data_IF_817067898919
#
_entry.id   IF_817067898919
#
_cell.length_a   1.000
_cell.length_b   1.000
_cell.length_c   1.000
_cell.angle_alpha   90.00
_cell.angle_beta   90.00
_cell.angle_gamma   90.00
#
_symmetry.space_group_name_H-M   'P 1'
#
loop_
_entity.id
_entity.type
_entity.pdbx_description
1 polymer ?
#
# COMPACT_ATOMS: atom_id res chain seq x y z
N UNK A 1 26.54 36.52 -4.87
CA UNK A 1 26.77 36.23 -3.28
C UNK A 1 25.06 35.72 -2.82
N UNK A 2 25.18 34.70 -1.91
CA UNK A 2 23.74 33.66 -1.83
C UNK A 2 23.60 34.68 -0.38
N UNK A 3 22.19 35.08 0.01
CA UNK A 3 21.81 35.63 0.95
C UNK A 3 22.20 34.57 2.29
N UNK A 4 22.78 34.79 3.29
CA UNK A 4 22.78 34.12 4.32
C UNK A 4 22.18 34.27 5.25
N UNK A 5 21.05 35.14 5.42
CA UNK A 5 20.75 36.20 6.31
C UNK A 5 19.26 35.15 6.53
N UNK A 6 18.83 34.72 8.13
CA UNK A 6 17.86 33.65 8.87
C UNK A 6 18.52 32.09 8.50
N UNK A 7 19.95 31.83 7.62
CA UNK A 7 20.24 30.39 7.31
C UNK A 7 21.14 30.10 8.68
N UNK A 8 20.22 28.75 9.25
CA UNK A 8 20.67 27.77 10.10
C UNK A 8 21.65 26.79 9.80
N UNK A 9 22.35 26.49 10.83
CA UNK A 9 23.79 25.14 10.84
C UNK A 9 22.98 23.96 11.06
N UNK A 10 22.97 22.94 9.72
CA UNK A 10 22.34 21.75 9.91
C UNK A 10 22.42 20.92 11.34
N UNK A 11 24.42 21.26 11.77
CA UNK A 11 24.60 20.79 12.89
C UNK A 11 24.10 20.99 14.09
N UNK A 12 24.24 22.65 14.04
CA UNK A 12 23.94 23.13 15.88
C UNK A 12 23.01 23.73 15.74
N UNK A 13 21.96 24.77 14.60
CA UNK A 13 20.75 25.19 14.60
C UNK A 13 21.48 26.83 14.80
N UNK A 14 22.57 27.02 15.02
CA UNK A 14 23.03 28.38 15.17
C UNK A 14 23.17 29.37 13.62
N UNK A 15 23.23 30.24 13.62
CA UNK A 15 23.04 31.01 12.60
C UNK A 15 24.04 31.03 11.24
N UNK A 16 24.20 30.49 10.10
CA UNK A 16 25.09 29.93 9.24
C UNK A 16 25.95 31.21 8.48
N UNK A 17 27.30 30.95 8.06
CA UNK A 17 28.26 31.61 7.67
C UNK A 17 28.66 30.87 6.49
N UNK A 18 28.91 29.49 6.63
CA UNK A 18 29.44 28.59 5.47
C UNK A 18 28.21 27.99 5.10
N UNK A 19 28.41 27.56 3.54
CA UNK A 19 28.03 26.44 2.51
C UNK A 19 28.44 25.74 2.16
N UNK A 20 28.33 24.45 1.95
CA UNK A 20 28.90 23.38 1.86
C UNK A 20 28.99 23.38 0.01
N UNK A 21 30.61 23.38 0.13
CA UNK A 21 31.14 23.89 -1.60
C UNK A 21 30.69 22.12 -2.35
N UNK A 22 30.53 21.32 -1.95
CA UNK A 22 30.22 20.41 -2.32
C UNK A 22 28.54 19.89 -2.83
N UNK A 23 27.96 20.59 -1.84
CA UNK A 23 26.43 20.57 -2.72
C UNK A 23 26.32 21.65 -3.90
N UNK A 24 27.02 22.95 -3.63
CA UNK A 24 27.11 23.88 -4.85
C UNK A 24 27.50 22.93 -6.14
N UNK A 25 28.86 22.44 -6.04
CA UNK A 25 29.39 22.03 -7.53
C UNK A 25 28.50 20.79 -7.50
N UNK A 26 27.37 19.92 -7.07
CA UNK A 26 26.89 18.69 -7.14
C UNK A 26 25.34 19.02 -7.57
N UNK A 27 24.70 20.51 -7.68
CA UNK A 27 24.06 21.81 -7.91
C UNK A 27 22.53 20.50 -6.88
N UNK A 28 23.09 20.45 -5.49
CA UNK A 28 22.43 20.07 -4.62
C UNK A 28 21.83 20.86 -3.94
N UNK A 29 20.97 20.45 -3.42
CA UNK A 29 19.99 21.46 -1.94
C UNK A 29 21.29 22.03 -1.00
N UNK A 30 20.97 23.02 -0.52
CA UNK A 30 21.70 24.01 0.08
C UNK A 30 22.43 23.45 1.53
N UNK A 31 23.13 22.87 1.85
CA UNK A 31 23.76 22.92 3.14
C UNK A 31 24.37 23.92 3.84
N UNK A 32 24.04 24.21 5.28
CA UNK A 32 24.76 25.35 5.34
C UNK A 32 25.38 25.34 7.47
N UNK A 33 26.68 25.84 7.45
CA UNK A 33 26.95 25.69 8.65
C UNK A 33 27.41 27.07 9.35
N UNK A 34 27.47 26.98 10.83
CA UNK A 34 27.99 28.23 11.61
C UNK A 34 29.51 28.34 11.39
N UNK A 35 30.26 27.49 11.32
CA UNK A 35 31.45 27.64 11.10
C UNK A 35 32.38 26.05 10.31
N UNK A 36 33.97 25.92 10.49
CA UNK A 36 34.60 24.99 10.24
C UNK A 36 34.77 23.50 10.99
N UNK A 37 34.39 24.08 12.13
CA UNK A 37 34.50 22.84 13.08
C UNK A 37 32.82 21.91 13.31
N UNK A 38 32.02 23.01 13.27
CA UNK A 38 30.48 22.43 12.52
C UNK A 38 30.61 21.61 11.10
N UNK A 39 31.37 21.85 11.19
CA UNK A 39 31.19 21.07 8.89
C UNK A 39 32.15 20.24 9.03
N UNK A 40 33.26 19.91 9.80
CA UNK A 40 34.20 19.02 10.21
C UNK A 40 33.24 17.75 10.90
N UNK A 41 32.52 18.09 12.41
CA UNK A 41 31.96 17.31 12.63
C UNK A 41 30.45 16.89 12.42
N UNK A 42 30.10 17.49 11.69
CA UNK A 42 28.81 16.64 10.51
C UNK A 42 28.76 16.28 9.08
N UNK A 43 30.43 16.38 8.97
CA UNK A 43 30.98 15.75 7.41
C UNK A 43 30.44 14.24 6.96
N UNK A 44 30.79 13.19 8.32
CA UNK A 44 30.64 12.07 7.89
C UNK A 44 28.93 11.73 7.57
N UNK A 45 28.23 12.57 8.12
CA UNK A 45 26.43 12.47 7.86
C UNK A 45 26.13 13.32 6.73
N UNK A 46 26.80 14.57 6.73
CA UNK A 46 26.80 15.17 5.33
C UNK A 46 26.76 14.65 4.06
N UNK A 47 28.07 14.78 4.06
CA UNK A 47 28.31 13.85 2.74
C UNK A 47 27.97 12.56 2.29
N UNK A 48 27.03 12.16 2.85
CA UNK A 48 25.93 11.06 2.53
C UNK A 48 25.05 11.69 1.87
N UNK A 49 24.70 12.92 2.21
CA UNK A 49 23.57 13.59 0.39
C UNK A 49 24.78 14.10 -0.30
N UNK A 50 26.05 13.60 -0.17
CA UNK A 50 26.49 13.89 -1.66
C UNK A 50 26.35 12.69 -2.92
N UNK A 51 25.15 12.58 -2.81
CA UNK A 51 24.77 11.76 -4.20
C UNK A 51 25.35 12.05 -5.47
N UNK A 52 26.08 11.32 -6.36
CA UNK A 52 26.40 11.27 -7.69
C UNK A 52 24.71 11.57 -8.41
N UNK A 53 24.15 12.61 -8.75
CA UNK A 53 22.88 12.33 -9.75
C UNK A 53 22.47 11.33 -10.80
N UNK A 54 24.03 10.73 -11.18
CA UNK A 54 23.87 9.96 -12.05
C UNK A 54 23.69 8.66 -11.33
N UNK A 55 24.19 8.20 -10.50
CA UNK A 55 24.34 7.01 -9.49
C UNK A 55 23.14 6.34 -8.75
N UNK A 56 23.38 5.48 -8.63
CA UNK A 56 21.43 4.67 -8.24
C UNK A 56 21.64 5.36 -6.67
N UNK A 57 20.29 6.00 -7.07
CA UNK A 57 19.38 6.83 -6.12
C UNK A 57 19.34 6.02 -4.91
N UNK A 58 19.52 6.44 -3.99
CA UNK A 58 19.96 5.64 -2.18
C UNK A 58 19.47 6.89 -1.68
N UNK A 59 17.97 7.22 -1.02
CA UNK A 59 18.11 8.32 -0.21
C UNK A 59 18.57 7.56 1.39
N UNK A 60 18.71 6.12 1.71
CA UNK A 60 19.02 5.87 3.32
C UNK A 60 20.30 5.03 3.05
N UNK A 61 21.49 5.80 3.06
CA UNK A 61 22.44 4.64 2.63
C UNK A 61 23.08 4.31 4.15
N UNK A 62 22.34 4.39 5.02
CA UNK A 62 23.01 3.77 6.76
C UNK A 62 21.68 2.54 6.68
N UNK A 63 20.87 2.76 5.91
CA UNK A 63 19.70 1.26 6.13
C UNK A 63 19.80 0.30 5.34
N UNK A 64 19.85 -0.81 6.02
CA UNK A 64 20.03 -2.73 5.03
C UNK A 64 18.92 -2.78 4.81
N UNK A 65 18.77 -2.74 3.24
CA UNK A 65 17.89 -3.94 2.55
C UNK A 65 17.70 -4.70 2.85
N UNK A 66 16.52 -5.75 3.19
CA UNK A 66 16.55 -7.36 3.28
C UNK A 66 16.79 -7.70 2.15
N UNK A 67 16.11 -7.28 0.81
CA UNK A 67 16.14 -8.31 -0.60
C UNK A 67 16.83 -7.04 -1.74
N UNK A 68 16.94 -7.31 -2.80
CA UNK A 68 17.40 -6.72 -3.79
C UNK A 68 16.70 -5.40 -4.48
N UNK A 69 15.29 -5.01 -4.30
CA UNK A 69 14.70 -4.52 -4.24
C UNK A 69 15.46 -2.94 -3.65
N UNK A 70 15.16 -1.83 -4.37
CA UNK A 70 15.56 -0.67 -3.87
C UNK A 70 14.96 0.23 -4.58
N UNK A 71 14.32 1.54 -3.54
CA UNK A 71 13.49 2.74 -3.98
C UNK A 71 14.12 3.68 -4.67
N UNK A 72 12.93 4.43 -6.08
CA UNK A 72 13.51 5.06 -6.33
C UNK A 72 13.02 6.64 -6.36
N UNK A 73 13.15 7.55 -7.53
CA UNK A 73 12.89 8.95 -6.73
C UNK A 73 11.76 8.84 -7.31
N UNK A 74 10.39 9.20 -6.38
CA UNK A 74 9.56 9.55 -5.77
C UNK A 74 8.93 11.02 -6.98
N UNK A 75 7.92 11.22 -7.90
CA UNK A 75 7.21 12.24 -8.52
C UNK A 75 6.53 13.10 -7.49
N UNK A 76 6.02 14.29 -7.85
CA UNK A 76 4.88 15.12 -7.19
C UNK A 76 3.74 14.33 -6.98
N UNK A 77 3.08 14.88 -6.09
CA UNK A 77 1.46 14.60 -5.40
C UNK A 77 0.76 15.09 -7.03
N UNK A 78 -0.09 14.25 -7.79
CA UNK A 78 -0.63 13.82 -8.34
C UNK A 78 -2.02 15.37 -7.73
N UNK A 79 -2.71 16.06 -8.19
CA UNK A 79 -3.74 17.10 -8.00
C UNK A 79 -5.10 17.01 -7.78
N UNK A 80 -6.22 16.84 -7.18
CA UNK A 80 -7.22 16.46 -7.31
C UNK A 80 -8.34 17.83 -7.56
N UNK A 81 -9.44 17.54 -8.79
CA UNK A 81 -9.99 18.29 -9.23
C UNK A 81 -10.94 19.03 -7.64
N UNK A 82 -11.16 20.48 -7.69
CA UNK A 82 -11.62 20.62 -6.53
C UNK A 82 -13.25 19.93 -6.23
N UNK A 83 -14.29 19.83 -7.40
CA UNK A 83 -15.38 19.00 -7.76
C UNK A 83 -15.83 18.07 -7.46
N UNK A 84 -14.72 17.11 -6.94
CA UNK A 84 -14.27 15.63 -6.45
C UNK A 84 -14.71 16.28 -4.77
N UNK A 85 -15.59 14.88 -4.34
CA UNK A 85 -15.75 15.11 -3.00
C UNK A 85 -14.52 14.94 -1.54
N UNK A 86 -14.10 15.09 -0.57
CA UNK A 86 -12.59 14.74 -0.31
C UNK A 86 -12.82 13.88 0.95
N UNK A 87 -12.61 13.25 1.42
CA UNK A 87 -12.37 12.93 2.97
C UNK A 87 -12.03 13.48 3.72
N UNK A 88 -11.83 13.08 5.17
CA UNK A 88 -11.45 13.83 6.26
C UNK A 88 -9.91 14.61 5.82
N UNK A 89 -9.27 13.33 6.47
CA UNK A 89 -8.14 13.66 6.26
C UNK A 89 -7.08 14.27 5.09
N UNK A 90 -8.02 14.41 4.19
CA UNK A 90 -7.54 14.97 2.77
C UNK A 90 -6.94 16.37 2.96
N UNK A 91 -7.83 16.97 3.77
CA UNK A 91 -7.80 17.67 4.27
C UNK A 91 -6.90 18.70 5.88
N UNK A 92 -6.51 17.49 6.12
CA UNK A 92 -5.74 17.54 7.58
C UNK A 92 -4.48 17.16 7.54
N UNK A 93 -3.56 18.75 7.92
CA UNK A 93 -2.18 19.03 7.58
C UNK A 93 -1.26 17.45 7.60
N UNK A 94 -1.62 16.76 8.91
CA UNK A 94 -0.90 15.63 8.79
C UNK A 94 -1.89 14.23 8.34
N UNK A 95 -2.25 14.37 7.69
CA UNK A 95 -3.77 13.64 6.80
C UNK A 95 -4.32 12.57 7.55
N UNK A 96 -4.23 12.90 8.90
CA UNK A 96 -5.42 12.43 10.20
C UNK A 96 -6.88 12.23 10.31
N UNK A 97 -7.21 11.23 9.66
CA UNK A 97 -8.83 11.22 9.89
C UNK A 97 -9.25 11.36 11.69
N UNK A 98 -9.94 12.52 11.79
CA UNK A 98 -10.95 12.58 13.24
C UNK A 98 -11.73 11.35 13.31
N UNK A 99 -12.41 11.44 12.41
CA UNK A 99 -13.76 10.15 12.39
C UNK A 99 -13.19 9.08 12.75
N UNK A 100 -11.71 8.42 11.78
CA UNK A 100 -11.29 6.86 12.34
C UNK A 100 -10.75 7.11 13.66
N UNK A 101 -10.65 8.19 14.15
CA UNK A 101 -9.76 8.18 15.83
C UNK A 101 -11.04 8.19 16.73
N UNK A 102 -12.16 8.72 16.79
CA UNK A 102 -13.31 8.66 17.11
C UNK A 102 -13.94 6.80 16.74
N UNK A 103 -14.01 6.19 15.76
CA UNK A 103 -14.60 4.91 15.96
C UNK A 103 -13.36 3.92 16.28
N UNK A 104 -11.76 4.04 16.44
CA UNK A 104 -11.12 3.16 16.79
C UNK A 104 -11.42 3.56 18.67
N UNK A 105 -12.06 4.62 19.04
CA UNK A 105 -12.04 4.55 20.38
C UNK A 105 -13.49 3.56 21.14
N UNK A 106 -14.44 4.04 20.03
CA UNK A 106 -15.23 2.97 20.30
C UNK A 106 -15.77 1.43 19.53
N UNK A 107 -14.47 0.51 18.48
CA UNK A 107 -15.05 -0.14 18.20
C UNK A 107 -15.96 -1.06 18.13
N UNK A 108 -17.01 -0.23 17.58
CA UNK A 108 -18.03 -0.54 16.83
C UNK A 108 -18.02 -1.11 15.62
N UNK A 109 -18.51 -2.42 15.39
CA UNK A 109 -18.83 -3.17 14.22
C UNK A 109 -20.04 -2.57 13.48
N UNK A 110 -19.68 -1.90 12.89
CA UNK A 110 -21.37 -1.32 12.10
C UNK A 110 -21.98 -2.28 10.79
N UNK A 111 -23.22 -2.27 11.12
CA UNK A 111 -24.33 -2.84 10.52
C UNK A 111 -24.45 -1.88 9.50
N UNK A 112 -24.42 -1.34 8.28
CA UNK A 112 -24.41 -0.45 6.89
C UNK A 112 -26.52 -0.82 6.94
N UNK A 113 -27.00 0.39 6.87
CA UNK A 113 -28.38 0.32 6.34
C UNK A 113 -28.53 -0.14 4.61
N UNK A 114 -29.49 0.23 4.60
CA UNK A 114 -29.71 -0.34 2.56
C UNK A 114 -29.02 0.37 1.71
N UNK A 115 -29.21 2.16 2.10
CA UNK A 115 -28.58 3.52 1.80
C UNK A 115 -26.88 3.05 1.55
N UNK A 116 -26.72 3.03 3.07
CA UNK A 116 -25.24 2.78 3.07
C UNK A 116 -24.56 1.57 2.13
N UNK A 117 -25.01 0.50 1.91
CA UNK A 117 -24.81 -0.63 1.35
C UNK A 117 -24.62 -0.46 0.19
N UNK A 118 -25.51 0.43 -0.58
CA UNK A 118 -25.93 1.00 -2.08
C UNK A 118 -24.47 1.66 -2.19
N UNK A 119 -24.32 3.28 -1.34
CA UNK A 119 -23.13 3.57 -1.83
C UNK A 119 -21.67 2.91 -1.96
N UNK A 120 -21.58 1.59 -0.93
CA UNK A 120 -20.25 1.15 -0.84
C UNK A 120 -20.49 0.18 -2.28
N UNK A 121 -21.46 -0.47 -2.65
CA UNK A 121 -21.24 -1.10 -3.49
C UNK A 121 -20.96 -0.36 -5.32
N UNK A 122 -21.15 1.20 -5.05
CA UNK A 122 -20.91 1.99 -6.19
C UNK A 122 -19.43 1.84 -5.73
N UNK A 123 -19.11 2.81 -5.03
CA UNK A 123 -17.64 2.51 -4.73
C UNK A 123 -16.38 1.80 -5.05
N UNK A 124 -16.86 0.78 -4.29
CA UNK A 124 -16.16 -0.82 -4.60
C UNK A 124 -16.13 -1.05 -6.36
N UNK A 125 -17.29 -1.06 -6.87
CA UNK A 125 -17.34 -1.34 -8.34
C UNK A 125 -16.39 -0.02 -9.31
N UNK A 126 -16.43 1.03 -8.58
CA UNK A 126 -15.18 1.87 -9.38
C UNK A 126 -13.96 1.74 -9.29
N UNK A 127 -14.03 1.34 -7.77
CA UNK A 127 -12.76 0.70 -7.35
C UNK A 127 -11.96 -0.33 -8.29
N UNK A 128 -12.67 -1.41 -8.67
CA UNK A 128 -12.79 -2.37 -9.76
C UNK A 128 -12.10 -2.24 -10.96
N UNK A 129 -13.00 -1.09 -11.10
CA UNK A 129 -12.66 -0.21 -13.02
C UNK A 129 -11.43 0.52 -13.00
N UNK A 130 -10.91 1.06 -11.74
CA UNK A 130 -9.44 1.85 -11.32
C UNK A 130 -8.34 0.37 -11.24
N UNK A 131 -8.62 -0.60 -10.87
CA UNK A 131 -7.29 -1.49 -10.54
C UNK A 131 -7.63 -2.29 -11.87
N UNK A 132 -8.44 -2.36 -12.64
CA UNK A 132 -8.53 -3.14 -13.86
C UNK A 132 -7.68 -1.88 -15.39
N UNK A 133 -7.51 -0.75 -14.99
CA UNK A 133 -6.74 0.28 -15.58
C UNK A 133 -5.13 -0.14 -15.34
N UNK A 134 -4.85 -0.28 -14.13
CA UNK A 134 -3.71 -0.53 -13.80
C UNK A 134 -2.94 -2.26 -14.06
N UNK A 135 -4.08 -2.78 -13.84
CA UNK A 135 -3.50 -4.16 -14.75
C UNK A 135 -3.41 -4.80 -16.14
N UNK A 136 -4.29 -3.54 -17.03
CA UNK A 136 -3.53 -3.54 -18.22
C UNK A 136 -2.26 -2.77 -18.24
N UNK A 137 -1.92 -2.04 -17.84
CA UNK A 137 -0.68 -0.99 -17.68
C UNK A 137 0.63 -2.04 -17.14
N UNK A 138 0.50 -2.61 -16.24
CA UNK A 138 1.31 -3.52 -15.73
C UNK A 138 2.27 -4.50 -16.67
N UNK A 139 3.44 -3.93 -17.19
CA UNK A 139 3.78 -4.48 -18.22
C UNK A 139 5.38 -4.40 -17.83
N UNK A 140 6.54 -5.01 -18.28
CA UNK A 140 7.83 -4.71 -18.20
C UNK A 140 8.40 -3.62 -18.62
N UNK A 141 8.96 -2.53 -18.19
CA UNK A 141 9.57 -1.62 -18.42
C UNK A 141 8.54 0.06 -17.96
N UNK A 142 7.70 -0.37 -17.21
CA UNK A 142 6.71 0.50 -16.78
C UNK A 142 6.84 1.19 -15.34
N UNK A 143 6.53 2.29 -14.77
CA UNK A 143 6.91 2.56 -13.49
C UNK A 143 5.85 2.58 -13.11
N UNK A 144 6.30 1.81 -11.54
CA UNK A 144 5.39 1.97 -10.48
C UNK A 144 4.83 3.71 -10.33
N UNK A 145 4.98 4.51 -10.57
CA UNK A 145 4.63 6.15 -10.77
C UNK A 145 3.78 6.43 -11.90
N UNK A 146 4.21 5.55 -13.30
CA UNK A 146 3.14 4.80 -14.29
C UNK A 146 1.74 4.43 -13.93
N UNK A 147 1.83 3.46 -13.06
CA UNK A 147 0.61 2.77 -12.40
C UNK A 147 -0.29 3.73 -11.51
N UNK A 148 0.64 4.68 -10.75
CA UNK A 148 -0.10 5.63 -9.85
C UNK A 148 -0.58 6.47 -10.67
N UNK A 149 -0.41 7.13 -11.81
CA UNK A 149 -0.32 7.94 -12.73
C UNK A 149 -2.41 7.75 -13.74
N UNK A 150 -2.16 6.20 -14.15
CA UNK A 150 -3.40 5.49 -14.79
C UNK A 150 -4.07 5.26 -13.40
N UNK A 151 -3.93 4.65 -12.74
CA UNK A 151 -5.08 5.09 -11.17
C UNK A 151 -5.68 6.15 -10.51
N UNK A 152 -4.49 7.19 -10.51
CA UNK A 152 -5.33 8.10 -10.49
C UNK A 152 -5.82 8.61 -11.44
N UNK A 153 -5.66 8.97 -12.53
CA UNK A 153 -6.56 9.73 -13.93
C UNK A 153 -7.93 8.89 -13.45
N UNK A 154 -8.01 7.31 -13.80
CA UNK A 154 -9.01 6.46 -13.63
C UNK A 154 -10.19 6.73 -12.56
N UNK A 155 -9.83 7.26 -11.32
CA UNK A 155 -10.19 7.73 -10.37
C UNK A 155 -11.10 8.69 -10.19
N UNK A 156 -9.92 10.02 -11.03
CA UNK A 156 -10.55 11.31 -10.89
C UNK A 156 -11.42 11.63 -12.06
N UNK A 157 -11.79 10.80 -13.44
CA UNK A 157 -12.51 10.51 -14.40
C UNK A 157 -13.91 9.66 -14.15
N UNK A 158 -13.99 8.98 -12.58
CA UNK A 158 -14.84 8.90 -12.13
C UNK A 158 -15.49 9.26 -10.91
N UNK A 159 -14.95 10.41 -11.02
CA UNK A 159 -15.67 11.13 -9.53
C UNK A 159 -15.53 11.12 -8.76
N UNK A 160 -13.97 10.52 -8.53
CA UNK A 160 -13.45 9.37 -7.20
C UNK A 160 -12.26 10.13 -6.66
N UNK A 161 -12.14 10.24 -5.53
CA UNK A 161 -11.00 10.75 -4.51
C UNK A 161 -10.20 9.19 -4.44
N UNK A 162 -8.73 9.26 -4.83
CA UNK A 162 -7.97 8.38 -4.80
C UNK A 162 -7.85 8.03 -2.96
N UNK A 163 -8.28 7.33 -2.02
CA UNK A 163 -8.17 7.06 -0.79
C UNK A 163 -6.93 7.20 -0.38
N UNK A 164 -5.62 6.64 -0.62
CA UNK A 164 -4.35 6.51 -0.07
C UNK A 164 -3.72 7.65 -0.22
N UNK A 165 -4.51 8.90 -1.18
CA UNK A 165 -3.81 9.62 -1.45
C UNK A 165 -3.58 11.17 -0.26
N UNK A 166 -2.28 11.39 0.57
CA UNK A 166 -2.70 12.09 1.72
C UNK A 166 -3.15 11.02 3.03
N UNK A 167 -3.37 9.77 2.71
CA UNK A 167 -3.98 9.27 4.06
C UNK A 167 -2.70 9.41 5.51
N UNK A 168 -2.35 9.56 6.45
CA UNK A 168 -1.37 9.86 7.16
C UNK A 168 -0.32 10.50 6.53
N UNK A 169 -0.10 10.98 5.47
CA UNK A 169 0.64 11.69 4.87
C UNK A 169 1.03 10.65 3.18
N UNK A 170 0.72 9.74 2.97
CA UNK A 170 0.85 8.82 1.92
C UNK A 170 0.71 9.14 1.02
N UNK A 171 2.21 9.61 -0.22
CA UNK A 171 2.15 10.42 -0.94
C UNK A 171 1.48 10.04 -2.16
N UNK A 172 0.72 9.26 -2.23
CA UNK A 172 0.40 8.73 -3.49
C UNK A 172 -0.96 8.27 -3.69
N UNK A 173 -1.75 7.57 -5.09
CA UNK A 173 -2.68 7.42 -5.32
C UNK A 173 -3.45 5.82 -4.90
N UNK A 174 -2.15 5.35 -4.86
CA UNK A 174 -2.63 3.87 -4.74
C UNK A 174 -1.09 3.14 -4.25
N UNK A 175 -0.99 1.60 -3.63
CA UNK A 175 0.33 1.50 -3.99
C UNK A 175 0.63 0.60 -4.30
N UNK A 176 2.02 0.29 -4.74
CA UNK A 176 2.52 -0.33 -5.55
C UNK A 176 3.18 -1.03 -4.74
N UNK A 177 3.14 -2.50 -4.74
CA UNK A 177 3.70 -3.63 -3.77
C UNK A 177 5.12 -4.52 -4.55
N UNK A 178 6.08 -4.10 -4.91
CA UNK A 178 7.05 -5.27 -6.09
C UNK A 178 7.82 -6.46 -4.89
N UNK A 179 7.54 -7.53 -5.88
CA UNK A 179 8.54 -8.25 -5.53
C UNK A 179 8.26 -8.92 -3.31
N UNK A 180 9.59 -8.31 -2.39
CA UNK A 180 9.91 -9.00 -1.02
C UNK A 180 9.10 -7.56 -0.35
N UNK A 181 8.34 -6.65 -1.29
CA UNK A 181 7.73 -5.52 -0.16
C UNK A 181 5.96 -6.25 -0.50
N UNK A 182 5.83 -6.47 1.10
CA UNK A 182 4.29 -7.38 1.79
C UNK A 182 3.21 -6.21 1.27
N UNK A 183 3.45 -4.61 1.61
CA UNK A 183 2.03 -3.69 1.50
C UNK A 183 2.56 -2.43 1.23
N UNK A 184 2.00 -1.63 1.10
CA UNK A 184 2.26 -0.23 1.22
C UNK A 184 3.56 0.79 0.24
N UNK A 185 3.99 -0.21 -0.44
CA UNK A 185 5.03 0.54 -1.34
C UNK A 185 4.61 1.83 -2.64
N UNK A 186 5.28 2.88 -1.77
CA UNK A 186 5.25 3.97 -2.15
C UNK A 186 5.48 4.02 -4.27
N UNK A 187 4.68 4.52 -5.14
CA UNK A 187 4.95 4.43 -6.50
C UNK A 187 6.25 5.58 -6.75
N UNK A 188 6.90 4.79 -7.51
CA UNK A 188 8.17 5.43 -7.57
C UNK A 188 8.68 5.29 -9.29
N UNK A 189 9.61 5.87 -9.54
CA UNK A 189 10.36 5.65 -10.82
C UNK A 189 11.35 4.73 -11.03
N UNK A 190 11.05 3.46 -10.16
CA UNK A 190 11.33 2.02 -10.65
C UNK A 190 10.71 1.34 -11.82
N UNK A 191 11.50 0.79 -12.80
CA UNK A 191 10.98 0.32 -13.64
C UNK A 191 10.75 -1.22 -13.34
N UNK A 192 9.64 -1.61 -13.57
CA UNK A 192 9.10 -3.31 -13.51
C UNK A 192 9.89 -4.35 -14.27
N UNK A 193 10.48 -4.86 -14.04
CA UNK A 193 11.46 -6.03 -14.42
C UNK A 193 10.59 -7.03 -15.09
N UNK A 194 10.92 -7.89 -16.37
CA UNK A 194 10.21 -8.79 -16.56
C UNK A 194 11.00 -10.26 -15.72
N UNK A 195 9.33 -10.87 -14.89
CA UNK A 195 9.61 -11.79 -13.93
C UNK A 195 9.37 -10.67 -12.38
N UNK A 196 9.02 -9.81 -12.35
CA UNK A 196 8.41 -9.34 -11.08
C UNK A 196 7.64 -9.64 -10.90
N UNK A 197 6.82 -9.63 -9.23
CA UNK A 197 5.65 -9.76 -8.81
C UNK A 197 5.34 -8.16 -8.59
N UNK A 198 3.87 -7.72 -8.99
CA UNK A 198 3.76 -6.50 -8.63
C UNK A 198 2.20 -6.38 -7.99
N UNK A 199 1.90 -6.32 -6.56
CA UNK A 199 0.72 -5.89 -6.53
C UNK A 199 0.59 -4.66 -6.60
N UNK A 200 -1.10 -4.33 -7.06
CA UNK A 200 -1.55 -2.89 -6.82
C UNK A 200 -2.80 -2.86 -6.27
N UNK A 201 -2.87 -2.12 -4.86
CA UNK A 201 -3.38 -1.47 -4.32
C UNK A 201 -4.32 -0.28 -3.92
N UNK A 202 -5.70 -0.49 -4.55
CA UNK A 202 -6.58 0.56 -5.15
C UNK A 202 -7.68 0.68 -3.69
N UNK A 203 -7.95 1.90 -3.62
CA UNK A 203 -9.23 2.59 -2.84
C UNK A 203 -9.66 3.83 -3.57
N UNK A 204 -11.10 3.79 -3.72
CA UNK A 204 -11.48 5.03 -4.16
C UNK A 204 -12.53 5.30 -3.41
N UNK A 205 -12.56 6.32 -2.51
CA UNK A 205 -13.83 7.36 -2.44
C UNK A 205 -14.60 8.83 -2.97
N UNK A 206 -15.47 7.57 -2.99
CA UNK A 206 -16.80 7.78 -4.09
C UNK A 206 -18.24 8.24 -3.59
N UNK A 207 -18.49 9.95 -3.24
CA UNK A 207 -19.67 10.45 -2.26
C UNK A 207 -19.98 9.85 -1.05
N UNK A 208 -18.87 10.02 -0.29
CA UNK A 208 -18.99 9.08 1.06
C UNK A 208 -18.69 7.99 1.20
N UNK A 209 -18.56 6.78 0.38
CA UNK A 209 -17.43 6.03 0.69
C UNK A 209 -16.67 5.61 0.07
N UNK A 210 -15.67 4.64 1.30
CA UNK A 210 -14.38 3.78 0.26
C UNK A 210 -14.57 2.91 -0.19
N UNK A 211 -14.16 2.10 -1.20
CA UNK A 211 -14.10 0.65 -1.85
C UNK A 211 -12.94 0.16 -2.32
N UNK A 212 -12.59 -0.80 -1.35
CA UNK A 212 -11.36 -1.28 -1.41
C UNK A 212 -10.88 -2.59 -2.10
N UNK A 213 -9.68 -2.66 -2.79
CA UNK A 213 -9.21 -4.43 -3.17
C UNK A 213 -7.98 -3.96 -3.54
N UNK A 214 -7.28 -5.31 -3.82
CA UNK A 214 -5.76 -4.80 -4.44
C UNK A 214 -5.49 -6.75 -4.99
N UNK A 215 -5.11 -6.70 -6.05
CA UNK A 215 -4.29 -7.96 -6.71
C UNK A 215 -2.72 -7.87 -6.90
N UNK A 216 -2.18 -9.00 -6.99
CA UNK A 216 -0.77 -9.28 -7.67
C UNK A 216 -0.65 -9.40 -8.62
N UNK A 217 -0.14 -8.99 -9.59
CA UNK A 217 0.03 -9.22 -10.95
C UNK A 217 1.39 -9.54 -11.49
N UNK A 218 1.25 -10.88 -12.29
CA UNK A 218 2.65 -10.99 -13.38
C UNK A 218 3.38 -10.08 -14.10
N UNK A 219 4.49 -9.71 -14.00
CA UNK A 219 4.91 -8.60 -14.66
C UNK A 219 5.94 -9.64 -15.88
N UNK A 220 5.19 -9.84 -17.18
CA UNK A 220 5.63 -10.07 -18.07
C UNK A 220 5.79 -11.99 -18.43
N UNK A 221 6.77 -12.74 -18.81
CA UNK A 221 6.86 -14.10 -19.04
C UNK A 221 7.83 -14.88 -18.56
N UNK A 222 8.41 -13.65 -17.63
CA UNK A 222 9.96 -14.86 -16.90
C UNK A 222 9.72 -14.99 -15.14
N UNK A 223 8.27 -14.77 -14.91
CA UNK A 223 7.68 -15.03 -13.36
C UNK A 223 8.18 -16.47 -13.39
N UNK A 224 9.36 -16.80 -12.19
CA UNK A 224 9.31 -18.30 -12.04
C UNK A 224 8.05 -19.36 -11.41
N UNK A 225 8.29 -20.39 -11.06
CA UNK A 225 7.49 -21.08 -11.14
C UNK A 225 7.12 -21.05 -9.31
N UNK A 226 7.91 -21.30 -8.71
CA UNK A 226 7.83 -20.59 -7.11
C UNK A 226 6.76 -19.19 -6.95
N UNK A 227 7.08 -18.31 -7.88
CA UNK A 227 6.24 -17.56 -7.36
C UNK A 227 4.63 -17.21 -8.37
N UNK A 228 4.71 -17.66 -9.29
CA UNK A 228 3.23 -18.06 -10.04
C UNK A 228 3.08 -18.97 -8.45
N UNK A 229 3.28 -20.16 -7.98
CA UNK A 229 2.59 -20.69 -7.08
C UNK A 229 2.17 -20.09 -5.77
N UNK A 230 3.22 -18.95 -5.42
CA UNK A 230 2.95 -18.13 -4.66
C UNK A 230 1.63 -17.11 -4.93
N UNK A 231 1.67 -16.52 -5.69
CA UNK A 231 0.21 -15.99 -6.21
C UNK A 231 -0.59 -16.73 -6.06
N UNK A 232 -0.66 -17.62 -6.52
CA UNK A 232 -2.18 -18.89 -6.79
C UNK A 232 -2.05 -18.79 -5.19
N UNK A 233 -1.97 -19.33 -4.58
CA UNK A 233 -2.07 -19.79 -3.29
C UNK A 233 -2.14 -18.63 -2.59
N UNK A 234 -1.88 -17.42 -2.40
CA UNK A 234 -2.23 -16.39 -1.94
C UNK A 234 -3.83 -15.98 -2.31
N UNK A 235 -3.93 -16.29 -3.65
CA UNK A 235 -5.69 -16.32 -3.79
C UNK A 235 -6.07 -17.23 -3.47
N UNK A 236 -6.03 -18.57 -3.38
CA UNK A 236 -6.94 -19.62 -3.02
C UNK A 236 -7.19 -19.42 -1.16
N UNK A 237 -6.03 -19.28 -0.25
CA UNK A 237 -6.27 -18.40 0.85
C UNK A 237 -7.14 -17.43 1.19
N UNK A 238 -7.38 -16.47 -0.03
CA UNK A 238 -8.93 -14.99 0.32
C UNK A 238 -9.82 -16.15 0.20
N UNK A 239 -9.88 -16.63 -1.03
CA UNK A 239 -10.99 -17.53 -1.27
C UNK A 239 -12.21 -18.49 -0.51
N UNK A 240 -10.95 -19.58 0.51
CA UNK A 240 -11.22 -19.86 1.26
C UNK A 240 -11.52 -19.41 2.68
N UNK A 241 -11.02 -18.28 2.67
CA UNK A 241 -11.52 -17.65 4.03
C UNK A 241 -12.71 -16.78 3.04
N UNK A 242 -13.19 -16.35 2.32
CA UNK A 242 -14.28 -15.71 1.46
C UNK A 242 -15.38 -16.80 1.99
N UNK A 243 -15.23 -18.01 1.79
CA UNK A 243 -16.12 -19.69 1.51
C UNK A 243 -16.87 -19.26 3.07
N UNK A 244 -16.21 -18.81 4.06
CA UNK A 244 -16.96 -18.64 5.97
C UNK A 244 -17.47 -17.93 6.07
N UNK A 245 -17.68 -16.86 5.34
CA UNK A 245 -17.93 -15.84 5.87
C UNK A 245 -19.37 -15.54 5.49
N UNK A 246 -20.38 -15.78 6.70
CA UNK A 246 -21.89 -15.41 7.21
C UNK A 246 -21.93 -15.18 8.44
N UNK A 247 -23.02 -14.63 8.75
CA UNK A 247 -23.64 -14.29 10.15
C UNK A 247 -23.20 -15.27 11.09
N UNK A 248 -22.81 -15.62 12.16
CA UNK A 248 -22.60 -16.21 13.60
C UNK A 248 -21.23 -16.66 13.39
N UNK A 249 -20.37 -16.38 12.65
CA UNK A 249 -18.98 -16.86 12.21
C UNK A 249 -17.91 -15.90 12.77
N UNK A 250 -16.99 -16.08 13.85
CA UNK A 250 -16.16 -15.13 14.21
C UNK A 250 -15.14 -14.68 13.54
N UNK A 251 -14.85 -13.51 13.67
CA UNK A 251 -13.76 -12.63 13.00
C UNK A 251 -12.16 -13.66 13.01
N UNK A 252 -12.45 -13.89 14.02
CA UNK A 252 -10.85 -14.52 14.25
C UNK A 252 -10.74 -15.99 13.16
N UNK A 253 -11.57 -16.90 12.61
CA UNK A 253 -11.92 -17.55 12.41
C UNK A 253 -11.04 -17.53 10.67
N UNK A 254 -11.12 -16.50 10.47
CA UNK A 254 -10.59 -16.26 9.03
C UNK A 254 -8.71 -16.35 9.13
N UNK A 255 -8.47 -16.35 10.10
CA UNK A 255 -6.59 -16.58 10.30
C UNK A 255 -6.64 -17.63 10.29
N UNK A 256 -7.74 -18.99 10.84
CA UNK A 256 -7.65 -20.16 11.09
C UNK A 256 -7.23 -20.59 9.58
N UNK A 257 -8.07 -20.52 8.91
CA UNK A 257 -8.33 -20.82 7.16
C UNK A 257 -7.53 -20.50 6.90
N UNK A 258 -6.91 -19.39 6.74
CA UNK A 258 -6.04 -18.60 5.72
C UNK A 258 -4.29 -19.48 6.28
N UNK A 259 -4.04 -19.07 7.38
CA UNK A 259 -2.76 -19.78 7.66
C UNK A 259 -2.37 -21.20 7.55
N UNK A 260 -3.51 -21.89 7.55
CA UNK A 260 -3.74 -23.54 7.19
C UNK A 260 -3.23 -23.76 5.72
N UNK A 261 -4.13 -23.09 4.96
CA UNK A 261 -3.84 -23.16 3.44
C UNK A 261 -2.25 -22.50 3.17
N UNK A 262 -1.97 -21.85 3.70
CA UNK A 262 -0.35 -21.15 3.57
C UNK A 262 0.36 -21.87 3.99
N UNK A 263 0.27 -22.33 5.18
CA UNK A 263 1.36 -23.51 5.51
C UNK A 263 1.27 -24.92 4.97
N UNK A 264 0.72 -25.19 4.30
CA UNK A 264 0.17 -26.52 4.19
C UNK A 264 1.06 -26.49 2.32
N UNK A 265 0.90 -25.13 1.69
CA UNK A 265 1.68 -25.35 0.81
C UNK A 265 3.27 -24.77 0.75
N UNK A 266 3.75 -24.46 1.99
CA UNK A 266 5.45 -24.47 2.34
C UNK A 266 5.24 -23.01 2.17
N UNK A 267 4.46 -21.98 2.70
CA UNK A 267 4.34 -19.97 2.73
C UNK A 267 3.71 -19.81 4.41
N UNK A 268 4.12 -18.62 4.48
CA UNK A 268 3.90 -18.00 5.91
C UNK A 268 2.80 -16.73 5.76
N UNK A 269 2.26 -16.66 6.66
CA UNK A 269 1.05 -15.50 6.87
C UNK A 269 1.88 -14.54 7.62
N UNK A 270 1.97 -12.80 6.85
CA UNK A 270 2.30 -12.08 7.80
C UNK A 270 1.34 -11.66 8.43
N UNK A 271 2.02 -11.04 9.94
CA UNK A 271 1.21 -10.68 11.12
C UNK A 271 1.09 -9.34 11.82
N UNK A 272 1.86 -8.30 10.71
CA UNK A 272 1.97 -6.87 11.07
C UNK A 272 0.85 -6.22 10.78
N UNK A 273 -0.01 -6.82 9.84
CA UNK A 273 -0.78 -5.96 8.80
C UNK A 273 -2.78 -7.08 8.76
N UNK A 274 -3.40 -6.50 8.68
CA UNK A 274 -4.60 -7.23 9.25
C UNK A 274 -5.89 -6.11 8.00
N UNK A 275 -6.81 -7.25 7.64
CA UNK A 275 -8.05 -6.76 6.73
C UNK A 275 -8.73 -5.64 8.22
N UNK A 276 -9.81 -4.84 7.64
CA UNK A 276 -10.03 -3.95 8.15
C UNK A 276 -11.84 -4.03 7.80
N UNK A 277 -12.82 -3.38 9.15
CA UNK A 277 -13.99 -2.87 8.42
C UNK A 277 -13.89 -1.34 7.20
N UNK A 278 -14.67 -1.55 6.47
CA UNK A 278 -15.17 -0.73 5.77
C UNK A 278 -16.18 0.05 5.04
N UNK A 279 -16.11 1.36 4.98
CA UNK A 279 -17.40 1.84 4.36
C UNK A 279 -17.50 3.10 4.47
N UNK A 280 -17.85 4.38 5.02
CA UNK A 280 -17.74 5.74 5.21
C UNK A 280 -16.22 6.27 5.66
N UNK A 281 -15.56 5.36 5.99
CA UNK A 281 -14.20 5.15 6.94
C UNK A 281 -13.53 4.30 6.17
N UNK A 282 -12.35 5.07 5.92
CA UNK A 282 -11.03 4.07 5.12
C UNK A 282 -10.76 2.72 5.93
N UNK A 283 -10.42 2.68 7.10
CA UNK A 283 -9.90 1.64 8.23
C UNK A 283 -10.83 2.33 9.60
N UNK A 284 -11.79 1.06 10.07
CA UNK A 284 -12.63 1.35 10.55
C UNK A 284 -12.65 -0.74 11.44
N UNK A 285 -13.24 -0.68 12.62
CA UNK A 285 -13.26 -2.10 13.25
C UNK A 285 -14.68 -2.83 12.01
N UNK A 286 -14.17 -3.97 12.12
CA UNK A 286 -13.20 -4.98 12.62
C UNK A 286 -11.55 -4.96 11.99
N UNK A 287 -10.66 -5.10 13.20
CA UNK A 287 -9.53 -5.68 12.72
C UNK A 287 -9.75 -7.25 12.14
N UNK A 288 -9.29 -7.31 11.39
CA UNK A 288 -9.20 -8.91 10.65
C UNK A 288 -8.11 -10.07 10.35
N UNK A 289 -7.09 -9.82 11.37
CA UNK A 289 -5.72 -10.96 11.75
C UNK A 289 -6.34 -12.14 10.17
N UNK A 290 -4.80 -12.27 9.28
CA UNK A 290 -4.98 -13.37 8.75
C UNK A 290 -4.15 -14.59 9.07
N UNK A 291 -3.62 -14.53 10.45
CA UNK A 291 -3.12 -15.81 11.24
C UNK A 291 -4.16 -16.57 12.34
N UNK A 292 -3.50 -17.98 12.15
CA UNK A 292 -4.08 -18.26 13.36
C UNK A 292 -3.90 -18.11 14.51
N UNK A 293 -5.15 -18.74 15.56
CA UNK A 293 -4.86 -17.93 17.02
C UNK A 293 -4.34 -16.64 17.15
N UNK A 294 -5.33 -15.89 16.69
CA UNK A 294 -5.24 -14.44 16.37
C UNK A 294 -6.49 -14.10 17.62
N UNK A 295 -6.32 -12.97 18.24
CA UNK A 295 -7.32 -12.34 19.23
C UNK A 295 -7.80 -11.64 19.22
N UNK A 296 -8.54 -11.46 17.50
CA UNK A 296 -10.11 -10.52 16.91
C UNK A 296 -11.30 -10.58 17.80
N UNK A 297 -11.94 -9.82 18.16
CA UNK A 297 -13.16 -10.24 18.56
C UNK A 297 -14.22 -9.88 17.46
N UNK A 298 -15.35 -10.08 17.91
CA UNK A 298 -16.65 -9.75 17.27
C UNK A 298 -17.06 -11.13 16.63
N UNK A 299 -18.35 -11.31 15.92
CA UNK A 299 -19.48 -12.32 15.28
C UNK A 299 -19.81 -11.42 13.72
N UNK A 300 -20.03 -12.04 12.77
CA UNK A 300 -20.06 -11.35 11.49
C UNK A 300 -21.79 -11.51 11.88
N UNK A 301 -22.46 -9.96 11.37
CA UNK A 301 -23.70 -10.27 11.15
C UNK A 301 -24.33 -9.28 9.61
N UNK A 302 -25.25 -9.74 8.96
CA UNK A 302 -26.05 -9.03 8.11
C UNK A 302 -25.86 -7.67 8.01
N UNK A 303 -25.38 -7.14 7.06
CA UNK A 303 -24.91 -5.80 7.05
C UNK A 303 -23.52 -5.30 7.39
N UNK A 304 -22.90 -6.36 8.06
CA UNK A 304 -21.10 -5.88 8.21
C UNK A 304 -20.65 -5.91 6.41
N UNK A 305 -19.60 -4.53 6.85
CA UNK A 305 -18.48 -4.80 5.22
C UNK A 305 -17.09 -4.87 5.80
N UNK A 306 -16.36 -5.45 5.56
CA UNK A 306 -14.95 -5.76 5.93
C UNK A 306 -14.18 -6.00 4.69
N UNK A 307 -12.99 -6.00 4.72
CA UNK A 307 -12.24 -6.79 4.03
C UNK A 307 -11.09 -8.03 4.29
N UNK A 308 -10.98 -8.75 3.45
CA UNK A 308 -10.08 -10.21 3.89
C UNK A 308 -8.69 -9.56 2.82
N UNK A 309 -7.52 -9.30 3.22
CA UNK A 309 -6.46 -9.21 2.36
C UNK A 309 -5.24 -9.79 2.57
N UNK A 310 -5.07 -11.31 2.56
CA UNK A 310 -4.11 -12.01 3.19
C UNK A 310 -2.61 -11.55 2.51
N UNK A 311 -1.51 -11.31 3.09
CA UNK A 311 -0.33 -11.11 3.05
C UNK A 311 0.65 -12.14 3.13
N UNK A 312 0.70 -13.18 1.94
CA UNK A 312 2.03 -13.94 1.80
C UNK A 312 2.99 -14.26 1.44
N UNK A 313 3.88 -14.83 2.58
CA UNK A 313 4.92 -14.94 1.84
C UNK A 313 5.64 -16.09 1.63
N UNK A 314 6.80 -16.15 0.60
CA UNK A 314 7.37 -17.03 0.35
C UNK A 314 8.46 -18.03 1.31
N UNK A 315 8.73 -16.69 2.50
CA UNK A 315 9.95 -17.16 3.18
C UNK A 315 9.32 -16.55 4.96
N UNK A 316 9.84 -16.07 5.76
CA UNK A 316 8.92 -15.59 7.25
C UNK A 316 8.35 -14.89 7.32
N UNK A 317 7.18 -14.86 8.40
CA UNK A 317 6.21 -14.24 8.47
C UNK A 317 6.76 -12.55 9.10
N UNK A 318 8.27 -12.56 9.69
CA UNK A 318 8.22 -11.29 10.07
C UNK A 318 8.55 -10.01 8.96
N UNK A 319 8.61 -9.19 9.35
CA UNK A 319 8.31 -7.43 8.60
C UNK A 319 9.20 -6.78 8.99
N UNK A 320 9.63 -5.85 8.35
CA UNK A 320 10.42 -4.70 8.35
C UNK A 320 9.93 -3.40 7.16
N UNK A 321 9.95 -2.34 8.19
CA UNK A 321 9.86 -1.18 7.61
C UNK A 321 10.77 -0.26 6.81
N UNK A 322 10.44 0.49 5.52
CA UNK A 322 11.64 1.46 4.98
C UNK A 322 11.89 2.76 5.84
N UNK A 323 12.37 3.53 5.78
CA UNK A 323 12.60 4.71 6.56
C UNK A 323 11.64 5.32 5.59
N UNK A 324 10.95 5.27 4.63
CA UNK A 324 9.99 6.13 3.89
C UNK A 324 8.83 6.04 4.65
N UNK A 325 8.48 5.11 6.30
CA UNK A 325 7.54 5.55 6.74
C UNK A 325 6.56 4.29 6.62
N UNK A 326 6.45 4.01 5.60
CA UNK A 326 5.45 3.19 4.65
C UNK A 326 5.30 1.48 3.84
N UNK A 327 6.52 1.67 3.48
CA UNK A 327 6.60 0.31 2.72
C UNK A 327 7.70 -0.54 3.34
N UNK A 328 6.44 -1.53 3.56
CA UNK A 328 6.67 -2.91 4.50
C UNK A 328 7.44 -3.88 3.77
N UNK A 329 8.47 -4.67 4.01
CA UNK A 329 9.00 -5.83 2.99
C UNK A 329 9.27 -6.80 4.22
N UNK A 330 9.45 -8.10 3.86
CA UNK A 330 9.87 -9.35 4.42
C UNK A 330 11.42 -8.99 4.76
N UNK A 331 11.77 -9.63 5.92
CA UNK A 331 12.45 -9.42 7.10
C UNK A 331 13.87 -10.48 6.23
N UNK A 332 13.61 -10.85 5.59
CA UNK A 332 14.50 -12.45 4.87
C UNK A 332 14.62 -11.99 3.26
N UNK A 333 13.79 -10.85 3.22
CA UNK A 333 14.19 -10.64 1.58
C UNK A 333 13.22 -11.57 0.17
N UNK A 334 12.74 -12.72 0.78
CA UNK A 334 11.56 -13.16 -0.18
C UNK A 334 10.72 -12.34 -0.60
N UNK A 335 9.92 -13.35 -1.55
CA UNK A 335 8.84 -12.48 -2.10
C UNK A 335 7.41 -12.73 -0.98
N UNK A 336 7.20 -11.73 -1.09
CA UNK A 336 5.27 -11.75 -0.74
C UNK A 336 4.28 -11.42 -1.85
N UNK A 337 3.06 -12.13 -1.38
CA UNK A 337 1.89 -11.67 -2.56
C UNK A 337 1.09 -11.41 -1.76
N UNK A 338 -0.14 -10.32 -2.45
CA UNK A 338 -1.45 -10.53 -1.55
C UNK A 338 -2.92 -10.25 -2.55
N UNK A 339 -3.87 -10.29 -2.08
CA UNK A 339 -5.02 -10.43 -2.86
C UNK A 339 -6.40 -9.75 -1.51
N UNK A 340 -7.12 -8.53 -2.36
CA UNK A 340 -8.10 -8.41 -1.04
C UNK A 340 -9.43 -8.47 -2.04
N UNK A 341 -10.48 -8.57 -1.00
CA UNK A 341 -11.81 -8.00 -1.52
C UNK A 341 -13.03 -7.22 -0.43
N UNK A 342 -13.34 -6.47 -0.63
CA UNK A 342 -14.30 -5.69 0.16
C UNK A 342 -15.64 -6.47 0.08
N UNK A 343 -16.22 -7.21 1.49
CA UNK A 343 -16.79 -7.97 1.16
C UNK A 343 -18.23 -7.57 2.25
N UNK A 344 -19.25 -7.31 1.49
CA UNK A 344 -20.73 -7.34 2.32
C UNK A 344 -21.34 -8.74 3.10
N UNK A 345 -21.21 -9.08 4.40
CA UNK A 345 -22.15 -10.57 4.84
C UNK A 345 -23.76 -9.93 4.51
N UNK A 346 -24.60 -11.09 3.99
CA UNK A 346 -25.68 -11.06 3.59
C UNK A 346 -26.45 -12.26 4.72
N UNK A 347 -27.51 -12.17 4.54
CA UNK A 347 -28.14 -13.62 5.86
C UNK A 347 -28.07 -14.69 5.56
N UNK A 348 -27.40 -15.18 4.40
CA UNK A 348 -26.80 -16.75 4.29
C UNK A 348 -25.27 -16.70 3.76
N UNK A 349 -24.62 -15.78 3.67
CA UNK A 349 -23.07 -15.82 3.29
C UNK A 349 -22.48 -14.11 3.01
N UNK A 350 -21.90 -13.89 1.91
CA UNK A 350 -21.24 -12.73 1.58
C UNK A 350 -21.54 -12.26 0.49
N UNK A 351 -21.37 -10.89 -0.25
CA UNK A 351 -21.13 -10.70 -1.67
C UNK A 351 -19.87 -9.76 -1.77
N UNK A 352 -18.79 -9.84 -2.43
CA UNK A 352 -17.67 -9.87 -2.94
C UNK A 352 -18.56 -8.45 -3.63
N UNK A 353 -18.12 -7.64 -3.09
CA UNK A 353 -18.10 -6.37 -4.06
C UNK A 353 -17.58 -5.89 -4.88
N UNK A 354 -15.98 -5.88 -4.75
CA UNK A 354 -14.72 -5.71 -5.84
C UNK A 354 -14.60 -6.75 -6.38
N UNK A 355 -15.16 -7.90 -6.84
CA UNK A 355 -15.37 -9.30 -7.83
C UNK A 355 -15.12 -8.74 -8.99
N UNK A 356 -14.38 -9.48 -9.92
CA UNK A 356 -13.77 -9.32 -11.33
C UNK A 356 -15.15 -10.04 -11.64
N UNK A 357 -15.37 -10.05 -13.01
CA UNK A 357 -16.34 -10.85 -13.42
C UNK A 357 -15.89 -12.69 -13.22
N UNK A 358 -17.02 -13.49 -13.02
CA UNK A 358 -16.50 -14.66 -12.56
C UNK A 358 -16.24 -14.96 -11.61
N UNK A 359 -15.45 -13.66 -10.85
CA UNK A 359 -14.70 -13.77 -9.69
C UNK A 359 -12.70 -14.57 -10.28
N UNK A 360 -12.78 -14.20 -11.66
CA UNK A 360 -11.28 -14.47 -11.88
C UNK A 360 -10.33 -13.59 -11.86
N UNK A 361 -9.42 -13.89 -11.27
CA UNK A 361 -8.03 -12.76 -10.92
C UNK A 361 -7.15 -12.24 -12.02
N UNK A 362 -6.60 -11.42 -12.55
CA UNK A 362 -5.74 -10.96 -13.48
C UNK A 362 -4.93 -12.26 -13.71
N UNK A 363 -4.30 -12.92 -12.76
CA UNK A 363 -2.95 -13.20 -13.12
C UNK A 363 -3.58 -14.80 -13.58
N UNK A 364 -4.55 -15.28 -13.30
CA UNK A 364 -4.99 -16.64 -14.24
C UNK A 364 -5.21 -16.65 -15.75
N UNK A 365 -5.45 -15.04 -16.17
CA UNK A 365 -5.33 -14.80 -17.32
C UNK A 365 -4.15 -14.44 -17.99
N UNK A 366 -2.81 -13.93 -17.27
CA UNK A 366 -1.48 -14.12 -17.48
C UNK A 366 -1.72 -15.57 -17.42
N UNK A 367 -1.38 -16.13 -17.05
CA UNK A 367 -0.86 -17.68 -17.24
C UNK A 367 -1.37 -17.85 -18.69
N UNK A 368 -2.47 -18.21 -18.70
CA UNK A 368 -3.31 -18.68 -19.69
C UNK A 368 -2.64 -17.82 -21.17
N UNK A 369 -2.33 -16.84 -21.32
CA UNK A 369 -1.39 -15.97 -22.00
C UNK A 369 -0.24 -15.81 -22.73
N UNK A 370 0.62 -16.24 -21.12
CA UNK A 370 2.15 -16.09 -21.33
C UNK A 370 2.54 -17.80 -20.44
N UNK A 371 2.13 -18.18 -20.21
CA UNK A 371 2.81 -19.75 -20.03
C UNK A 371 1.82 -21.08 -19.77
#
# INVERSE_FOLDING_TARGET
>A
MVDMEGKKCIGCQKPASLRCPTCIKMSLPDAFFCDQSCFKAFWPIHKTSHTDPSGPYNPWPCFTFTGPLRPSRVSERRPVPDHIPRPDYALHPQGVSLEERQSKSERIIKVLTDEEKEGLKVACKLGRECLNEAARACEPGVTTDELDRVVHEAAIERDCYPSPLGYYKFPKSCCTSVNEVICHGIPDLRKLENGDLCNVDVTVYHRGFHGDLNETFLVGDKVDAESRKLVKVTFECLQQAIAIVKPGVKFREIGNVIQKHANANGFSVVKGYCGHGIHRLFHTAPNVPHYAKNNATGVMKAGNSFTIEPMINAGTFHDEKWPDDWTAVTRDGKRSAQFEQTLLVTDTGCEILTAREGNRPWFMDQIEQKY
#
